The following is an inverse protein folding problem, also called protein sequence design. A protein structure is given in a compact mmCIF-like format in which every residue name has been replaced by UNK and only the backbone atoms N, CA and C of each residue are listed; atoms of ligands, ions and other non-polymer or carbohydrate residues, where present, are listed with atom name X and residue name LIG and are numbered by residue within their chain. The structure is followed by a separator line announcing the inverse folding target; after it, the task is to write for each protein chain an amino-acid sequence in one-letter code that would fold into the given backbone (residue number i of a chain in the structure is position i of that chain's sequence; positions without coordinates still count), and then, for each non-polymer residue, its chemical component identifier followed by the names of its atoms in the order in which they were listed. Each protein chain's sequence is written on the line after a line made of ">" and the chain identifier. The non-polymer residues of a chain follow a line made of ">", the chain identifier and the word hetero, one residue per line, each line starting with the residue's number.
data_IF_384746967600
#
_entry.id   IF_384746967600
#
_cell.length_a   1.000
_cell.length_b   1.000
_cell.length_c   1.000
_cell.angle_alpha   90.00
_cell.angle_beta   90.00
_cell.angle_gamma   90.00
#
_symmetry.space_group_name_H-M   'P 1'
#
loop_
_entity.id
_entity.type
_entity.pdbx_description
1 polymer ?
#
# COMPACT_ATOMS: atom_id res chain seq x y z
N UNK A 1 -13.69 -4.55 19.65
CA UNK A 1 -12.63 -3.20 19.03
C UNK A 1 -13.13 -2.10 19.18
N UNK A 2 -12.35 -1.39 20.02
CA UNK A 2 -12.76 0.19 19.75
C UNK A 2 -12.15 1.08 18.49
N UNK A 3 -13.10 1.14 17.43
CA UNK A 3 -13.36 1.17 16.49
C UNK A 3 -13.05 2.95 16.11
N UNK A 4 -11.41 3.43 15.77
CA UNK A 4 -11.59 4.99 15.75
C UNK A 4 -11.25 5.24 14.52
N UNK A 5 -12.42 6.15 13.71
CA UNK A 5 -11.69 6.50 12.03
C UNK A 5 -11.06 7.64 12.42
N UNK A 6 -9.78 7.54 11.87
CA UNK A 6 -9.21 8.79 11.42
C UNK A 6 -9.41 9.17 10.56
N UNK A 7 -10.42 8.71 9.57
CA UNK A 7 -10.18 9.69 8.68
C UNK A 7 -9.56 10.03 7.84
N UNK A 8 -8.24 8.90 7.73
CA UNK A 8 -7.58 8.55 7.11
C UNK A 8 -7.45 7.51 5.48
N UNK A 9 -7.21 7.54 4.60
CA UNK A 9 -7.40 6.84 3.49
C UNK A 9 -5.57 6.11 3.03
N UNK A 10 -5.18 4.90 3.39
CA UNK A 10 -4.08 4.65 2.97
C UNK A 10 -4.01 4.94 1.33
N UNK A 11 -2.78 5.61 0.94
CA UNK A 11 -2.27 5.44 -0.64
C UNK A 11 -2.09 4.00 -1.41
N UNK A 12 -3.06 3.79 -2.04
CA UNK A 12 -2.71 2.13 -2.35
C UNK A 12 -2.38 2.50 -4.19
N UNK A 13 -1.71 3.31 -4.54
CA UNK A 13 -1.49 3.21 -5.78
C UNK A 13 0.09 2.15 -5.91
N UNK A 14 0.45 1.53 -4.86
CA UNK A 14 1.44 0.72 -4.60
C UNK A 14 1.18 -0.12 -3.39
N UNK A 15 0.99 -1.39 -4.00
CA UNK A 15 0.43 -2.69 -2.61
C UNK A 15 0.66 -3.64 -3.06
N UNK A 16 1.60 -4.24 -2.20
CA UNK A 16 2.08 -5.72 -1.91
C UNK A 16 0.64 -6.38 -1.09
N UNK A 17 0.17 -7.72 -2.22
CA UNK A 17 -1.23 -7.87 -1.18
C UNK A 17 -1.42 -9.58 -1.58
N UNK A 18 -2.03 -10.30 -0.78
CA UNK A 18 -2.35 -11.45 -0.29
C UNK A 18 -3.75 -11.99 -1.20
N UNK A 19 -3.87 -12.03 -2.80
CA UNK A 19 -5.11 -12.23 -3.45
C UNK A 19 -5.92 -13.46 -2.70
N UNK A 20 -5.41 -14.42 -1.93
CA UNK A 20 -6.37 -15.31 -1.01
C UNK A 20 -7.08 -14.27 -0.25
N UNK A 21 -6.43 -13.86 0.42
CA UNK A 21 -7.51 -12.82 1.35
C UNK A 21 -8.60 -12.17 0.89
N UNK A 22 -8.21 -11.13 -0.08
CA UNK A 22 -9.53 -10.82 -0.92
C UNK A 22 -10.50 -11.16 -2.09
N UNK A 23 -9.97 -12.74 -1.79
CA UNK A 23 -10.75 -13.98 -2.71
C UNK A 23 -12.00 -14.73 -1.31
N UNK A 24 -11.32 -14.12 -0.07
CA UNK A 24 -12.07 -14.77 0.73
C UNK A 24 -13.33 -14.34 1.23
N UNK A 25 -13.97 -14.90 1.76
CA UNK A 25 -15.70 -14.90 2.01
C UNK A 25 -15.64 -13.26 2.81
N UNK A 26 -14.95 -13.13 4.14
CA UNK A 26 -15.27 -12.21 4.43
C UNK A 26 -14.96 -10.63 3.45
N UNK A 27 -13.81 -10.46 3.01
CA UNK A 27 -13.73 -9.41 2.07
C UNK A 27 -15.23 -9.47 1.00
N UNK A 28 -15.21 -10.61 0.30
CA UNK A 28 -16.50 -10.69 -0.25
C UNK A 28 -17.71 -10.50 0.01
N UNK A 29 -18.24 -10.36 1.17
CA UNK A 29 -19.37 -9.73 2.23
C UNK A 29 -19.08 -8.29 1.90
N UNK A 30 -18.08 -7.68 3.06
CA UNK A 30 -17.95 -6.77 2.68
C UNK A 30 -18.22 -5.63 1.18
N UNK A 31 -17.27 -6.36 0.22
CA UNK A 31 -17.70 -5.88 -1.32
C UNK A 31 -18.71 -6.15 -1.99
N UNK A 32 -19.70 -6.88 -1.46
CA UNK A 32 -20.82 -6.90 -1.65
C UNK A 32 -21.89 -6.25 -1.48
N UNK A 33 -21.51 -5.98 -0.09
CA UNK A 33 -22.35 -5.24 0.88
C UNK A 33 -22.47 -3.47 -0.19
N UNK A 34 -21.03 -3.17 -0.07
CA UNK A 34 -20.48 -1.76 -0.57
C UNK A 34 -21.43 -1.78 -1.74
N UNK A 35 -21.56 -2.32 -2.81
CA UNK A 35 -21.62 -2.30 -4.09
C UNK A 35 -23.14 -2.79 -3.97
N UNK A 36 -24.14 -3.24 -3.50
CA UNK A 36 -25.16 -3.36 -3.09
C UNK A 36 -25.58 -1.57 -2.69
N UNK A 37 -24.74 -0.61 -2.21
CA UNK A 37 -25.31 0.50 -1.90
C UNK A 37 -25.36 1.43 -3.19
N UNK A 38 -24.90 1.18 -4.07
CA UNK A 38 -25.04 1.90 -5.59
C UNK A 38 -23.81 2.73 -5.67
N UNK A 39 -22.53 2.75 -4.47
CA UNK A 39 -21.67 4.27 -4.12
C UNK A 39 -21.00 4.50 -5.39
N UNK A 40 -20.60 2.83 -5.64
CA UNK A 40 -19.47 3.28 -7.03
C UNK A 40 -20.36 3.54 -8.13
N UNK A 41 -21.21 3.80 -8.47
CA UNK A 41 -22.01 4.54 -9.52
C UNK A 41 -22.69 5.64 -9.28
N UNK A 42 -23.30 5.75 -8.73
CA UNK A 42 -24.00 6.60 -7.81
C UNK A 42 -22.82 8.13 -7.53
N UNK A 43 -21.94 7.48 -6.86
CA UNK A 43 -20.77 8.20 -6.94
C UNK A 43 -19.56 7.56 -7.27
N UNK A 44 -18.35 8.69 -6.55
CA UNK A 44 -16.88 8.21 -7.13
C UNK A 44 -16.27 7.79 -5.98
N UNK A 45 -16.82 6.48 -5.53
CA UNK A 45 -16.03 5.80 -4.21
C UNK A 45 -14.72 4.77 -5.41
N UNK A 46 -13.60 5.60 -4.64
CA UNK A 46 -12.42 4.77 -5.51
C UNK A 46 -12.03 3.50 -4.52
N UNK A 47 -11.16 2.67 -5.16
CA UNK A 47 -10.70 1.00 -4.72
C UNK A 47 -10.06 1.76 -3.31
N UNK A 48 -9.00 2.91 -3.25
CA UNK A 48 -8.28 3.03 -2.54
C UNK A 48 -9.08 2.81 -0.76
N UNK A 49 -10.46 4.53 -0.80
CA UNK A 49 -10.70 4.13 0.34
C UNK A 49 -11.84 2.57 0.84
N UNK A 50 -12.18 2.34 -0.03
CA UNK A 50 -12.92 0.82 0.12
C UNK A 50 -12.24 -0.30 0.67
N UNK A 51 -10.72 -0.56 -0.04
CA UNK A 51 -9.81 -1.29 0.76
C UNK A 51 -9.09 -1.19 1.79
N UNK A 52 -9.26 0.22 2.29
CA UNK A 52 -8.62 0.84 3.28
C UNK A 52 -9.71 0.63 4.56
N UNK A 53 -10.81 0.75 4.03
CA UNK A 53 -12.18 0.32 4.99
C UNK A 53 -12.02 -1.25 5.46
N UNK A 54 -12.16 -2.02 4.19
CA UNK A 54 -11.76 -3.60 4.79
C UNK A 54 -10.73 -3.53 5.49
N UNK A 55 -9.75 -3.24 5.37
CA UNK A 55 -8.36 -4.16 5.61
C UNK A 55 -8.69 -3.47 7.45
N UNK A 56 -9.18 -1.94 7.66
CA UNK A 56 -9.59 -1.76 9.24
C UNK A 56 -10.57 -2.49 9.85
N UNK A 57 -11.63 -3.24 9.26
CA UNK A 57 -12.33 -3.72 9.37
C UNK A 57 -12.27 -5.33 10.34
N UNK A 58 -11.30 -5.77 8.83
CA UNK A 58 -11.30 -7.67 8.85
C UNK A 58 -10.12 -8.04 9.39
N UNK A 59 -8.73 -6.69 9.38
CA UNK A 59 -7.40 -7.30 9.62
C UNK A 59 -7.01 -6.82 10.91
N UNK A 60 -5.99 -7.30 11.31
CA UNK A 60 -4.92 -6.68 13.26
C UNK A 60 -4.12 -5.85 12.22
N UNK A 61 -3.25 -5.28 13.38
CA UNK A 61 -2.08 -4.36 12.70
C UNK A 61 -1.15 -4.99 12.51
N UNK A 62 -1.28 -6.25 12.83
CA UNK A 62 0.56 -7.36 12.83
C UNK A 62 -0.29 -8.12 11.61
N UNK A 63 -1.25 -7.59 10.75
CA UNK A 63 -1.02 -8.74 9.77
C UNK A 63 -0.97 -7.22 8.11
N UNK A 64 -0.81 -5.79 8.60
CA UNK A 64 -0.65 -4.78 7.80
C UNK A 64 0.67 -4.47 7.87
N UNK A 65 1.43 -4.61 6.80
CA UNK A 65 2.94 -3.88 6.92
C UNK A 65 2.74 -2.13 5.88
N UNK A 66 3.32 -1.42 6.33
CA UNK A 66 4.00 -0.04 5.56
C UNK A 66 5.35 -0.55 5.15
N UNK A 67 5.56 -0.35 3.90
CA UNK A 67 6.88 -1.06 3.14
C UNK A 67 7.59 0.87 3.16
N UNK A 68 8.70 -0.19 3.86
CA UNK A 68 9.67 1.27 3.78
C UNK A 68 10.57 1.42 2.14
N UNK A 69 10.07 0.90 1.52
CA UNK A 69 10.29 1.61 -0.12
C UNK A 69 10.24 2.52 -0.60
N UNK A 70 11.14 3.19 -1.22
CA UNK A 70 11.23 4.31 -1.85
C UNK A 70 9.98 4.32 -2.86
N UNK A 71 9.10 5.35 -3.20
CA UNK A 71 8.06 5.12 -3.89
C UNK A 71 7.66 6.46 -4.80
N UNK A 72 7.65 7.14 -5.82
CA UNK A 72 7.03 7.82 -6.09
C UNK A 72 5.68 8.12 -7.27
N UNK A 73 4.73 8.79 -7.47
CA UNK A 73 3.64 8.73 -8.15
C UNK A 73 2.85 10.25 -8.34
N UNK A 74 3.07 10.42 -10.19
CA UNK A 74 2.42 12.14 -9.39
C UNK A 74 3.38 13.31 -9.21
N UNK A 75 2.61 13.88 -8.07
CA UNK A 75 3.55 14.80 -7.21
C UNK A 75 3.65 14.16 -5.80
N UNK A 76 3.67 12.87 -5.31
CA UNK A 76 3.80 12.20 -4.56
C UNK A 76 4.90 11.26 -4.55
N UNK A 77 5.94 11.40 -3.98
CA UNK A 77 6.96 10.90 -3.37
C UNK A 77 7.65 10.49 -1.84
N UNK A 78 8.16 9.29 -1.50
CA UNK A 78 8.39 8.97 -0.52
C UNK A 78 9.96 8.41 -0.78
N UNK A 79 11.20 8.47 -0.11
CA UNK A 79 12.42 8.00 0.35
C UNK A 79 12.90 7.02 1.02
N UNK A 80 11.80 6.79 1.59
CA UNK A 80 11.80 5.49 2.77
C UNK A 80 11.39 6.19 3.98
N UNK A 81 11.87 5.43 5.47
CA UNK A 81 11.88 6.19 6.79
C UNK A 81 13.45 6.68 6.76
N UNK A 82 13.25 7.58 7.50
CA UNK A 82 14.07 8.64 8.32
C UNK A 82 14.93 9.18 7.18
N UNK A 83 14.71 9.26 5.67
CA UNK A 83 15.63 9.69 4.83
C UNK A 83 14.45 11.44 4.50
N UNK A 84 15.58 12.43 3.67
CA UNK A 84 15.46 13.42 3.61
C UNK A 84 13.69 13.39 2.65
N UNK A 85 13.20 14.60 2.60
CA UNK A 85 12.21 14.76 1.59
C UNK A 85 12.73 14.32 0.06
N UNK A 86 12.18 13.80 -0.98
CA UNK A 86 12.58 13.62 -2.22
C UNK A 86 12.15 14.99 -3.02
N UNK A 87 13.45 15.01 -3.71
CA UNK A 87 13.04 16.71 -4.54
C UNK A 87 12.51 16.15 -6.12
N UNK A 88 11.39 16.56 -6.68
CA UNK A 88 11.29 16.54 -7.78
C UNK A 88 11.69 17.34 -9.28
N UNK A 89 12.18 16.56 -9.99
CA UNK A 89 12.95 17.62 -11.26
C UNK A 89 11.57 17.85 -11.88
N UNK A 90 10.69 18.53 -11.96
CA UNK A 90 9.64 18.75 -12.85
C UNK A 90 9.67 18.61 -14.50
N UNK A 91 11.04 18.75 -14.88
CA UNK A 91 11.28 19.25 -16.16
C UNK A 91 11.42 17.60 -17.06
N UNK A 92 12.11 16.98 -16.04
CA UNK A 92 11.98 15.40 -16.60
C UNK A 92 10.96 14.16 -16.06
N UNK A 93 10.38 14.74 -14.95
CA UNK A 93 9.48 13.87 -14.02
C UNK A 93 10.18 13.25 -13.26
N UNK A 94 11.42 13.09 -12.86
CA UNK A 94 12.41 12.05 -11.96
C UNK A 94 12.10 12.90 -10.82
N UNK A 95 12.51 12.02 -9.43
CA UNK A 95 12.68 12.24 -8.24
C UNK A 95 14.00 11.82 -7.89
N UNK A 96 13.99 12.70 -6.76
CA UNK A 96 15.73 12.84 -6.38
C UNK A 96 15.57 12.60 -4.71
N UNK A 97 16.37 11.59 -4.27
CA UNK A 97 16.49 11.43 -2.61
C UNK A 97 17.75 11.71 -2.54
N UNK A 98 17.67 13.05 -1.77
CA UNK A 98 19.20 13.51 -1.19
C UNK A 98 19.73 12.55 0.07
N UNK A 99 20.87 12.17 -0.24
CA UNK A 99 21.32 11.57 1.04
C UNK A 99 20.31 10.33 1.73
N UNK A 100 20.11 9.75 0.60
CA UNK A 100 20.17 8.09 0.64
C UNK A 100 20.87 7.73 2.29
N UNK A 101 20.83 7.75 3.10
CA UNK A 101 21.97 8.20 4.51
C UNK A 101 22.74 6.82 4.38
N UNK A 102 23.87 6.36 5.33
CA UNK A 102 24.80 5.29 5.00
C UNK A 102 23.42 4.26 5.14
N UNK A 103 22.03 4.31 5.79
CA UNK A 103 20.90 3.70 5.35
C UNK A 103 19.93 4.07 4.07
N UNK A 104 20.82 4.69 3.19
CA UNK A 104 20.32 4.67 1.88
C UNK A 104 19.96 3.74 1.21
N UNK A 105 18.91 3.32 1.01
CA UNK A 105 18.32 2.05 0.35
C UNK A 105 18.70 1.60 -0.95
N UNK A 106 20.09 0.84 -1.21
CA UNK A 106 20.77 0.83 -2.22
C UNK A 106 19.97 -0.31 -2.77
N UNK A 107 20.28 -0.30 -3.92
CA UNK A 107 19.37 -1.42 -4.99
C UNK A 107 19.70 -2.75 -4.31
N UNK A 108 20.61 -3.34 -3.51
CA UNK A 108 20.55 -4.29 -2.59
C UNK A 108 19.41 -4.20 -1.40
N UNK A 109 19.59 -3.06 -1.10
CA UNK A 109 18.21 -2.52 0.29
C UNK A 109 17.34 -3.15 -0.58
N UNK A 110 16.87 -2.57 -1.67
CA UNK A 110 15.82 -2.81 -1.63
C UNK A 110 15.36 -4.07 -2.45
N UNK A 111 16.32 -4.51 -2.62
CA UNK A 111 16.43 -6.56 -3.13
C UNK A 111 16.15 -6.85 -1.24
N UNK A 112 16.70 -6.62 -0.64
CA UNK A 112 16.35 -7.25 0.99
C UNK A 112 15.29 -6.61 1.48
N UNK A 113 14.80 -5.77 1.69
CA UNK A 113 13.53 -5.31 1.92
C UNK A 113 12.47 -6.03 1.19
N UNK A 114 12.60 -6.20 0.02
CA UNK A 114 11.51 -7.39 -1.04
C UNK A 114 11.85 -9.16 -0.37
N UNK A 115 13.00 -9.03 -0.23
CA UNK A 115 12.89 -10.59 0.54
C UNK A 115 12.45 -10.61 1.87
N UNK A 116 12.56 -9.23 2.43
CA UNK A 116 11.71 -9.25 4.01
C UNK A 116 10.17 -9.14 3.65
N UNK A 117 9.92 -9.13 3.00
CA UNK A 117 8.41 -9.72 2.50
C UNK A 117 8.46 -11.37 2.03
N UNK A 118 9.59 -12.22 2.91
CA UNK A 118 9.22 -13.57 3.25
C UNK A 118 8.99 -13.53 4.45
N UNK A 119 7.93 -14.78 4.52
CA UNK A 119 8.26 -16.54 3.92
C UNK A 119 7.35 -16.34 1.98
N UNK A 120 6.50 -14.93 1.60
CA UNK A 120 5.47 -14.99 0.92
C UNK A 120 6.24 -15.20 -0.79
N UNK A 121 7.08 -15.85 -0.94
CA UNK A 121 7.43 -15.98 -2.29
C UNK A 121 6.53 -16.64 -2.74
N UNK A 122 5.86 -16.26 -3.91
CA UNK A 122 5.38 -17.34 -4.93
C UNK A 122 5.20 -18.69 -4.62
N UNK A 123 3.94 -18.94 -3.95
CA UNK A 123 3.18 -20.24 -3.47
C UNK A 123 3.16 -20.84 -5.18
N UNK A 124 3.64 -22.12 -4.95
CA UNK A 124 3.65 -22.98 -6.16
C UNK A 124 2.34 -22.83 -7.07
N UNK A 125 1.34 -22.26 -6.70
CA UNK A 125 0.28 -21.82 -7.64
C UNK A 125 0.05 -20.71 -8.10
N UNK A 126 1.64 -19.86 -7.94
CA UNK A 126 1.14 -18.44 -9.17
C UNK A 126 2.44 -19.10 -10.45
N UNK A 127 2.37 -20.03 -10.27
CA UNK A 127 3.41 -19.92 -11.94
C UNK A 127 1.25 -20.82 -12.64
#
# INVERSE_FOLDING_TARGET
>A
KNFKWYQQCLMLDMEVVRLDWFRGEEYQDVFRYMDSTGGFWLHRWGNNPVRTFAVGLLLEDSQVRSLILPYAHQDFCSCGPDAAPCRSNRSSGEYECDNAGPSGIGVADLAEGLLDLQPWRGTARQK
#
